data_IF_461823003378
#
_entry.id   IF_461823003378
#
_cell.length_a   1.000
_cell.length_b   1.000
_cell.length_c   1.000
_cell.angle_alpha   90.00
_cell.angle_beta   90.00
_cell.angle_gamma   90.00
#
_symmetry.space_group_name_H-M   'P 1'
#
loop_
_entity.id
_entity.type
_entity.pdbx_description
1 polymer ?
#
# COMPACT_ATOMS: atom_id res chain seq x y z
N UNK A 1 10.60 4.69 -5.27
CA UNK A 1 9.44 3.72 -6.08
C UNK A 1 8.00 4.31 -6.70
N UNK A 2 7.78 4.00 -7.90
CA UNK A 2 6.06 4.49 -8.88
C UNK A 2 5.23 4.46 -7.58
N UNK A 3 5.09 3.57 -6.94
CA UNK A 3 3.86 3.11 -5.56
C UNK A 3 4.22 3.90 -5.19
N UNK A 4 5.16 4.46 -3.94
CA UNK A 4 5.64 5.70 -3.18
C UNK A 4 4.89 7.03 -3.21
N UNK A 5 5.62 7.24 -4.58
CA UNK A 5 5.43 8.36 -5.39
C UNK A 5 3.43 8.62 -5.71
N UNK A 6 2.79 7.36 -6.12
CA UNK A 6 1.73 7.83 -6.15
C UNK A 6 0.83 7.95 -4.67
N UNK A 7 1.47 6.58 -3.93
CA UNK A 7 0.75 7.04 -2.31
C UNK A 7 0.98 8.36 -1.33
N UNK A 8 1.88 8.92 -1.75
CA UNK A 8 2.53 10.56 -1.50
C UNK A 8 0.69 11.53 -1.54
N UNK A 9 1.32 11.80 -2.88
CA UNK A 9 0.03 12.34 -3.94
C UNK A 9 -1.37 11.97 -3.82
N UNK A 10 -1.90 10.96 -3.31
CA UNK A 10 -3.21 10.20 -2.97
C UNK A 10 -3.30 10.64 -1.81
N UNK A 11 -2.06 10.76 -0.63
CA UNK A 11 -2.41 11.17 0.56
C UNK A 11 -2.50 12.40 0.87
N UNK A 12 -1.59 13.44 0.37
CA UNK A 12 -1.10 14.52 0.34
C UNK A 12 -1.16 15.71 -0.94
N UNK A 13 -3.00 15.49 -1.64
CA UNK A 13 -2.55 16.13 -2.64
C UNK A 13 -2.60 17.72 -2.87
N UNK A 14 -2.67 18.18 -1.52
CA UNK A 14 -2.66 19.24 -1.19
C UNK A 14 -1.12 20.62 -1.18
N UNK A 15 0.13 19.11 -1.05
CA UNK A 15 1.73 19.65 -1.24
C UNK A 15 1.96 19.56 -2.96
N UNK A 16 1.24 19.06 -3.46
CA UNK A 16 1.72 18.93 -4.94
C UNK A 16 0.59 19.68 -6.06
N UNK A 17 -0.16 20.87 -5.04
CA UNK A 17 -0.69 21.67 -6.14
C UNK A 17 -0.15 21.91 -7.17
N UNK A 18 1.17 21.86 -7.21
CA UNK A 18 2.04 22.93 -7.93
C UNK A 18 2.39 21.78 -9.21
N UNK A 19 2.21 20.56 -8.89
CA UNK A 19 2.31 19.23 -10.20
C UNK A 19 0.50 19.28 -10.85
N UNK A 20 -0.32 20.00 -10.24
CA UNK A 20 -1.92 20.30 -10.76
C UNK A 20 -1.47 20.92 -12.63
N UNK A 21 -1.06 20.38 -13.57
CA UNK A 21 -1.15 20.89 -14.71
C UNK A 21 -2.70 20.84 -15.51
N UNK A 22 -3.59 20.62 -15.00
CA UNK A 22 -4.71 21.07 -15.65
C UNK A 22 -5.31 22.19 -16.03
N UNK A 23 -5.32 22.41 -17.02
CA UNK A 23 -5.68 23.96 -17.94
C UNK A 23 -7.67 24.41 -16.84
N UNK A 24 -8.36 23.23 -16.39
CA UNK A 24 -9.25 23.54 -16.43
C UNK A 24 -9.87 23.66 -15.07
N UNK A 25 -9.12 23.45 -13.86
CA UNK A 25 -8.97 23.32 -12.64
C UNK A 25 -9.58 22.07 -11.86
N UNK A 26 -8.31 21.09 -12.57
CA UNK A 26 -8.50 19.69 -11.34
C UNK A 26 -8.38 19.80 -10.59
N UNK A 27 -9.32 20.04 -9.11
CA UNK A 27 -9.54 19.62 -8.19
C UNK A 27 -8.90 18.83 -7.58
N UNK A 28 -7.81 19.03 -6.26
CA UNK A 28 -7.21 18.38 -5.63
C UNK A 28 -7.82 16.80 -5.35
N UNK A 29 -9.19 16.78 -5.59
CA UNK A 29 -9.79 15.28 -5.24
C UNK A 29 -9.78 14.42 -6.50
N UNK A 30 -9.68 15.36 -7.85
CA UNK A 30 -9.29 14.42 -9.13
C UNK A 30 -7.79 14.01 -9.25
N UNK A 31 -6.65 14.81 -8.72
CA UNK A 31 -5.44 14.69 -8.94
C UNK A 31 -5.22 13.61 -7.93
N UNK A 32 -5.40 13.57 -6.71
CA UNK A 32 -5.82 12.32 -5.88
C UNK A 32 -6.23 11.19 -5.97
N UNK A 33 -7.21 11.13 -7.07
CA UNK A 33 -7.61 10.07 -7.68
C UNK A 33 -7.17 9.55 -8.13
N UNK A 34 -6.72 10.14 -9.47
CA UNK A 34 -5.44 9.30 -10.67
C UNK A 34 -4.58 9.35 -9.82
N UNK A 35 -4.00 9.13 -8.39
CA UNK A 35 -2.69 8.40 -8.13
C UNK A 35 -2.96 7.53 -7.22
N UNK A 36 -4.28 7.60 -6.75
CA UNK A 36 -4.99 6.21 -6.64
C UNK A 36 -5.18 5.02 -7.23
N UNK A 37 -5.57 5.64 -8.41
CA UNK A 37 -5.49 4.54 -9.78
C UNK A 37 -4.39 4.25 -9.81
N UNK A 38 -3.53 4.71 -10.13
CA UNK A 38 -2.09 4.55 -10.24
C UNK A 38 -1.27 3.32 -9.47
N UNK A 39 -1.28 3.73 -7.96
CA UNK A 39 -1.05 3.07 -7.11
C UNK A 39 -1.99 1.77 -6.96
N UNK A 40 -3.11 1.85 -7.59
CA UNK A 40 -3.89 0.64 -7.39
C UNK A 40 -3.26 -0.50 -8.90
N UNK A 41 -2.94 0.08 -9.52
CA UNK A 41 -2.00 -0.95 -10.84
C UNK A 41 -1.02 -1.99 -10.18
N UNK A 42 -0.59 -1.30 -9.29
CA UNK A 42 0.83 -1.66 -8.22
C UNK A 42 -0.05 -3.24 -7.10
N UNK A 43 -0.92 -2.48 -6.93
CA UNK A 43 -1.75 -3.48 -5.90
C UNK A 43 -2.22 -4.91 -6.59
N UNK A 44 -2.55 -4.27 -7.58
CA UNK A 44 -3.25 -5.49 -8.97
C UNK A 44 -1.82 -6.54 -9.17
N UNK A 45 -1.24 -5.93 -9.17
CA UNK A 45 0.27 -6.77 -9.47
C UNK A 45 0.77 -7.90 -8.75
N UNK A 46 0.45 -6.60 -7.04
CA UNK A 46 0.87 -7.93 -5.89
C UNK A 46 -0.25 -8.75 -5.96
N UNK A 47 -1.69 -8.89 -5.64
CA UNK A 47 -2.79 -9.56 -5.84
C UNK A 47 -2.54 -10.84 -7.07
N UNK A 48 -2.65 -10.37 -8.21
CA UNK A 48 -1.73 -11.60 -8.92
C UNK A 48 -0.48 -12.20 -8.52
N UNK A 49 0.32 -11.78 -7.98
CA UNK A 49 1.51 -12.32 -7.09
C UNK A 49 1.15 -13.38 -6.27
N UNK A 50 0.32 -12.91 -5.23
CA UNK A 50 -0.13 -13.90 -3.87
C UNK A 50 -0.94 -14.72 -4.69
N UNK A 51 -2.06 -14.46 -5.53
CA UNK A 51 -2.63 -15.37 -6.33
C UNK A 51 -1.63 -16.61 -6.70
N UNK A 52 -0.83 -16.40 -7.62
CA UNK A 52 0.44 -17.04 -7.67
C UNK A 52 0.95 -18.04 -6.93
N UNK A 53 0.96 -17.27 -5.70
CA UNK A 53 1.51 -18.33 -4.34
C UNK A 53 1.21 -19.62 -4.07
N UNK A 54 1.60 -20.58 -3.66
CA UNK A 54 0.98 -21.83 -3.31
C UNK A 54 0.28 -21.69 -1.96
N UNK A 55 0.57 -21.10 -1.11
CA UNK A 55 -0.70 -20.64 0.19
C UNK A 55 -1.13 -19.87 0.25
N UNK A 56 -2.46 -19.77 0.35
CA UNK A 56 -3.20 -18.86 0.72
C UNK A 56 -3.31 -17.97 2.42
N UNK A 57 -2.32 -18.51 2.69
CA UNK A 57 -1.80 -17.89 4.06
C UNK A 57 0.02 -17.03 4.09
N UNK A 58 0.24 -17.29 2.91
CA UNK A 58 2.01 -17.03 2.31
C UNK A 58 2.58 -16.61 2.29
N UNK A 59 3.64 -15.88 2.27
CA UNK A 59 4.15 -14.31 1.91
C UNK A 59 4.04 -14.57 0.30
N UNK A 60 4.41 -13.36 -0.24
CA UNK A 60 4.73 -12.84 -1.59
C UNK A 60 5.76 -13.64 -2.36
N UNK A 61 6.59 -14.46 -1.74
CA UNK A 61 8.08 -15.47 -2.01
C UNK A 61 7.44 -16.45 -1.55
N UNK A 62 6.80 -17.04 -0.60
CA UNK A 62 6.52 -18.56 -0.21
C UNK A 62 5.67 -19.22 1.00
N UNK A 63 5.22 -19.78 1.67
CA UNK A 63 4.56 -20.36 2.48
C UNK A 63 4.67 -19.58 3.87
N UNK A 64 5.31 -18.54 3.94
CA UNK A 64 5.38 -17.87 4.72
C UNK A 64 5.80 -16.14 4.90
N UNK A 65 5.35 -15.31 5.67
CA UNK A 65 6.25 -14.10 5.28
C UNK A 65 7.40 -13.59 5.51
N UNK A 66 7.89 -13.26 4.62
CA UNK A 66 9.12 -12.74 4.38
C UNK A 66 9.80 -11.52 4.72
N UNK A 67 11.23 -11.25 4.47
CA UNK A 67 11.62 -9.73 4.44
C UNK A 67 10.73 -8.58 3.01
N UNK A 68 10.28 -9.42 2.55
CA UNK A 68 10.00 -8.47 1.17
C UNK A 68 8.33 -8.22 1.69
N UNK A 69 7.67 -8.89 2.12
CA UNK A 69 6.31 -9.04 2.87
C UNK A 69 6.62 -7.73 3.83
N UNK A 70 7.36 -7.92 4.71
CA UNK A 70 7.65 -7.27 5.96
C UNK A 70 8.38 -5.50 5.43
N UNK A 71 8.62 -4.93 4.13
CA UNK A 71 9.00 -4.46 3.45
C UNK A 71 7.88 -3.56 2.63
N UNK A 72 6.72 -4.51 2.49
CA UNK A 72 5.72 -3.73 1.57
C UNK A 72 4.95 -3.29 2.32
N UNK A 73 4.53 -4.31 3.41
CA UNK A 73 2.77 -4.38 4.20
C UNK A 73 2.97 -2.93 4.54
N UNK A 74 3.91 -2.45 5.22
CA UNK A 74 3.88 -1.12 5.79
C UNK A 74 3.02 0.06 4.98
N UNK A 75 3.43 -0.32 3.37
CA UNK A 75 3.07 0.72 2.32
C UNK A 75 1.63 0.79 1.89
N UNK A 76 1.33 -0.84 1.70
CA UNK A 76 0.32 -1.14 1.30
C UNK A 76 -1.03 -1.00 2.53
N UNK A 77 -0.50 -1.20 4.10
CA UNK A 77 -1.16 -0.36 5.15
C UNK A 77 -1.85 1.05 4.87
N UNK A 78 -1.02 1.43 4.70
CA UNK A 78 -0.88 3.28 4.68
C UNK A 78 -1.77 3.45 3.32
N UNK A 79 -1.72 2.44 2.42
CA UNK A 79 -2.73 3.07 1.03
C UNK A 79 -3.97 3.14 1.97
N UNK A 80 -4.44 1.45 2.60
CA UNK A 80 -5.57 0.66 2.78
C UNK A 80 -6.21 1.90 4.10
N UNK A 81 -5.75 2.24 4.82
CA UNK A 81 -6.24 3.36 5.69
C UNK A 81 -6.21 4.90 5.51
N UNK A 82 -5.89 5.01 4.06
CA UNK A 82 -6.30 6.32 3.59
C UNK A 82 -7.39 6.43 3.06
N UNK A 83 -7.84 4.84 2.82
CA UNK A 83 -9.74 4.81 2.35
C UNK A 83 -9.95 3.20 2.28
N UNK A 84 -10.38 3.35 3.21
CA UNK A 84 -9.99 1.80 3.87
C UNK A 84 -12.01 0.63 3.37
N UNK A 85 -12.77 1.97 2.87
CA UNK A 85 -13.82 1.15 2.44
C UNK A 85 -13.68 1.07 0.75
N UNK A 86 -13.04 2.39 -0.24
CA UNK A 86 -13.19 1.94 -1.09
C UNK A 86 -11.88 0.62 -1.27
N UNK A 87 -10.59 0.50 -0.22
CA UNK A 87 -9.74 -0.93 -0.47
C UNK A 87 -10.67 -1.63 -0.52
N UNK A 88 -11.40 -2.04 0.38
CA UNK A 88 -12.15 -3.82 0.95
C UNK A 88 -13.04 -3.35 -0.28
N UNK A 89 -13.93 -2.83 -1.13
CA UNK A 89 -14.53 -2.59 -2.09
C UNK A 89 -13.91 -3.53 -3.07
N UNK A 90 -12.43 -3.68 -3.38
CA UNK A 90 -11.81 -3.73 -4.54
C UNK A 90 -11.76 -5.33 -4.37
N UNK A 91 -11.49 -6.25 -5.98
CA UNK A 91 -11.50 -7.25 -6.24
C UNK A 91 -10.55 -7.74 -5.36
N UNK A 92 -9.45 -8.10 -4.61
CA UNK A 92 -8.61 -8.08 -4.04
C UNK A 92 -7.89 -8.86 -3.37
N UNK A 93 -9.05 -10.13 -3.02
CA UNK A 93 -9.26 -11.02 -2.00
C UNK A 93 -7.52 -11.50 -1.63
N UNK A 94 -6.97 -11.93 -2.28
CA UNK A 94 -5.57 -12.50 -1.81
C UNK A 94 -4.66 -11.26 -0.86
N UNK A 95 -4.87 -10.35 -1.23
CA UNK A 95 -3.85 -9.11 -0.74
C UNK A 95 -4.78 -8.70 0.67
N UNK A 96 -5.85 -8.26 0.69
CA UNK A 96 -6.62 -8.01 1.95
C UNK A 96 -6.27 -9.28 3.03
N UNK A 97 -6.41 -10.67 2.76
CA UNK A 97 -6.28 -11.62 3.55
C UNK A 97 -4.59 -11.35 3.97
N UNK A 98 -3.72 -11.56 3.22
CA UNK A 98 -2.27 -11.14 3.34
C UNK A 98 -1.80 -10.10 4.26
N UNK A 99 -2.54 -9.31 3.97
CA UNK A 99 -2.53 -7.59 4.78
C UNK A 99 -3.49 -7.72 6.20
N UNK A 100 -4.43 -8.41 6.34
CA UNK A 100 -4.94 -9.12 7.42
C UNK A 100 -3.91 -9.81 8.15
N UNK A 101 -2.99 -10.98 7.52
CA UNK A 101 -2.47 -11.39 8.30
C UNK A 101 -1.04 -11.06 8.90
N UNK A 102 -0.67 -10.25 7.86
CA UNK A 102 0.24 -9.50 8.60
C UNK A 102 0.00 -8.74 9.26
N UNK A 103 -1.33 -8.00 9.87
CA UNK A 103 -1.63 -7.11 10.47
C UNK A 103 -2.15 -8.18 12.23
N UNK A 104 -2.32 -9.26 11.80
CA UNK A 104 -2.27 -10.10 13.33
C UNK A 104 -1.28 -10.88 13.60
N UNK A 105 -0.14 -10.61 13.01
CA UNK A 105 1.29 -11.67 13.10
C UNK A 105 2.05 -10.88 14.22
N UNK A 106 2.63 -11.25 14.78
CA UNK A 106 3.31 -10.26 15.96
C UNK A 106 4.59 -10.29 15.51
N UNK A 107 5.10 -10.01 14.12
CA UNK A 107 6.11 -9.66 13.53
C UNK A 107 6.01 -8.36 12.84
N UNK A 108 4.84 -7.69 13.58
CA UNK A 108 4.63 -5.72 13.13
C UNK A 108 4.67 -5.63 14.29
N UNK A 109 5.18 -6.26 15.56
CA UNK A 109 5.60 -5.84 16.93
C UNK A 109 7.06 -5.61 16.59
N UNK A 110 7.83 -6.62 16.25
CA UNK A 110 9.53 -6.62 16.35
C UNK A 110 9.81 -5.17 15.27
N UNK A 111 9.20 -5.12 14.38
CA UNK A 111 9.28 -3.97 13.58
C UNK A 111 9.31 -2.20 13.73
N UNK A 112 7.97 -2.49 15.04
CA UNK A 112 8.20 -1.12 15.10
C UNK A 112 8.99 -1.22 16.37
N UNK A 113 9.69 -1.41 16.96
CA UNK A 113 10.54 -1.44 18.01
C UNK A 113 12.38 -1.20 17.21
N UNK A 114 12.49 -0.99 15.84
CA UNK A 114 13.62 -0.33 15.10
C UNK A 114 12.96 0.67 14.66
N UNK A 115 12.53 1.65 15.00
CA UNK A 115 12.74 2.86 14.90
C UNK A 115 12.74 3.86 15.91
N UNK A 116 13.69 3.10 16.68
CA UNK A 116 14.04 4.34 17.91
C UNK A 116 14.90 5.25 16.90
N UNK A 117 15.23 6.79 17.14
CA UNK A 117 15.90 7.15 16.30
C UNK A 117 17.28 7.24 17.07
N UNK A 118 18.74 6.61 16.40
CA UNK A 118 19.64 6.72 16.95
C UNK A 118 20.26 8.63 17.22
N UNK A 119 19.71 8.95 18.26
CA UNK A 119 20.82 10.08 19.45
C UNK A 119 21.82 9.84 19.65
N UNK A 120 23.21 10.02 18.67
CA UNK A 120 24.23 10.64 18.79
C UNK A 120 25.07 11.72 18.13
#
# INVERSE_FOLDING_TARGET
GSFKHALDRYKYPHRYLHEITSPLGCDGAAFALQHRNLAATCLQALELRLAQSASPAGGLFGSTLSLADMATAPFVRQFAHTDAAWYAAQPWPRLQAWLATFEASELFGAIMLKTLPGRF
#
